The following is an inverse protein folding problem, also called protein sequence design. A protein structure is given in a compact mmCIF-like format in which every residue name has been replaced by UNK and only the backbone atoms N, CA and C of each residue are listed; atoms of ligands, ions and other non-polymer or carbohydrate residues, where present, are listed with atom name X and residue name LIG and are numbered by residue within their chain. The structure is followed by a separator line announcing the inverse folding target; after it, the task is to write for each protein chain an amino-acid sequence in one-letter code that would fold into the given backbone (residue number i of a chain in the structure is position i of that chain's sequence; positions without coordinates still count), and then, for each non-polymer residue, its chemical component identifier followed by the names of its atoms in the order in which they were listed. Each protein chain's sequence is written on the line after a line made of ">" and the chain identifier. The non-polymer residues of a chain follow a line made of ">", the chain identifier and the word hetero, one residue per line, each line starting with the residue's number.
data_IF_698220945210
#
_entry.id   IF_698220945210
#
_cell.length_a   1.000
_cell.length_b   1.000
_cell.length_c   1.000
_cell.angle_alpha   90.00
_cell.angle_beta   90.00
_cell.angle_gamma   90.00
#
_symmetry.space_group_name_H-M   'P 1'
#
loop_
_entity.id
_entity.type
_entity.pdbx_description
1 polymer ?
#
# COMPACT_ATOMS: atom_id res chain seq x y z
N UNK A 1 -42.27 -29.29 -10.81
CA UNK A 1 -41.20 -30.64 -11.51
C UNK A 1 -40.73 -29.22 -12.79
N UNK A 2 -39.55 -28.66 -12.84
CA UNK A 2 -38.26 -28.98 -12.20
C UNK A 2 -37.51 -27.68 -11.43
N UNK A 3 -36.60 -27.45 -10.48
CA UNK A 3 -35.94 -26.25 -10.19
C UNK A 3 -35.00 -26.29 -11.15
N UNK A 4 -34.64 -24.70 -11.41
CA UNK A 4 -33.09 -24.54 -11.87
C UNK A 4 -32.39 -23.97 -10.89
N UNK A 5 -31.49 -24.85 -10.02
CA UNK A 5 -30.01 -24.78 -9.77
C UNK A 5 -29.22 -24.17 -10.23
N UNK A 6 -28.83 -22.79 -10.17
CA UNK A 6 -27.66 -22.17 -10.69
C UNK A 6 -26.84 -21.20 -9.86
N UNK A 7 -26.30 -21.98 -9.17
CA UNK A 7 -24.90 -21.92 -8.43
C UNK A 7 -24.02 -20.49 -8.43
N UNK A 8 -24.66 -19.96 -7.28
CA UNK A 8 -22.84 -19.07 -6.84
C UNK A 8 -22.71 -18.15 -7.36
N UNK A 9 -23.39 -17.35 -8.14
CA UNK A 9 -23.04 -16.27 -9.38
C UNK A 9 -22.90 -14.56 -7.83
N UNK A 10 -21.51 -14.40 -7.18
CA UNK A 10 -21.41 -13.33 -6.33
C UNK A 10 -22.01 -12.09 -7.04
N UNK A 11 -23.29 -11.75 -6.25
CA UNK A 11 -23.46 -10.12 -6.89
C UNK A 11 -22.87 -9.12 -7.09
N UNK A 12 -22.13 -8.83 -7.76
CA UNK A 12 -21.21 -7.59 -8.02
C UNK A 12 -21.97 -6.35 -8.00
N UNK A 13 -22.16 -5.58 -7.18
CA UNK A 13 -23.01 -4.51 -7.15
C UNK A 13 -21.87 -3.63 -8.06
N UNK A 14 -22.60 -3.33 -9.25
CA UNK A 14 -22.00 -2.70 -10.28
C UNK A 14 -21.22 -1.36 -9.89
N UNK A 15 -20.20 -0.89 -10.59
CA UNK A 15 -19.91 0.59 -10.37
C UNK A 15 -20.52 0.97 -11.33
N UNK A 16 -20.88 2.77 -10.84
CA UNK A 16 -21.71 3.15 -12.27
C UNK A 16 -20.96 3.53 -13.48
N UNK A 17 -20.09 3.22 -13.53
CA UNK A 17 -18.56 3.18 -14.49
C UNK A 17 -18.23 2.06 -15.47
N UNK A 18 -19.05 1.07 -15.08
CA UNK A 18 -18.78 0.09 -16.04
C UNK A 18 -19.49 -1.03 -16.10
N UNK A 19 -19.53 -1.77 -17.06
CA UNK A 19 -20.14 -2.99 -17.34
C UNK A 19 -19.68 -4.09 -17.34
N UNK A 20 -18.77 -3.98 -16.71
CA UNK A 20 -17.90 -5.52 -16.51
C UNK A 20 -16.59 -5.08 -15.21
N UNK A 21 -16.14 -6.09 -14.75
CA UNK A 21 -14.78 -6.04 -13.75
C UNK A 21 -13.71 -5.37 -14.56
N UNK A 22 -13.60 -7.05 -16.47
CA UNK A 22 -12.99 -6.85 -17.16
C UNK A 22 -12.80 -5.34 -17.68
N UNK A 23 -13.51 -4.73 -17.99
CA UNK A 23 -13.91 -3.29 -18.34
C UNK A 23 -13.38 -2.33 -17.45
N UNK A 24 -13.91 -2.32 -16.46
CA UNK A 24 -13.33 -1.62 -15.61
C UNK A 24 -11.57 -1.89 -15.18
N UNK A 25 -11.22 -3.49 -15.15
CA UNK A 25 -9.67 -3.12 -15.00
C UNK A 25 -8.92 -2.50 -16.36
N UNK A 26 -9.39 -2.76 -17.18
CA UNK A 26 -8.78 -2.02 -18.68
C UNK A 26 -9.10 -0.13 -18.37
N UNK A 27 -10.05 0.22 -17.74
CA UNK A 27 -9.78 1.73 -17.39
C UNK A 27 -9.02 1.96 -16.53
N UNK A 28 -8.91 0.94 -15.25
CA UNK A 28 -8.15 1.52 -14.24
C UNK A 28 -6.57 1.55 -14.62
N UNK A 29 -6.25 0.64 -15.86
CA UNK A 29 -4.72 0.34 -16.22
C UNK A 29 -4.29 1.47 -16.42
N UNK A 30 -5.26 2.23 -17.66
CA UNK A 30 -5.06 3.34 -18.13
C UNK A 30 -5.23 4.23 -16.87
N UNK A 31 -5.59 4.49 -16.36
CA UNK A 31 -5.66 5.71 -15.46
C UNK A 31 -4.35 5.81 -14.65
N UNK A 32 -3.69 4.86 -14.18
CA UNK A 32 -2.75 4.57 -13.66
C UNK A 32 -1.27 4.83 -14.40
N UNK A 33 -1.49 4.72 -15.81
CA UNK A 33 -0.50 5.42 -16.89
C UNK A 33 -0.36 6.67 -16.80
N UNK A 34 -1.88 6.90 -16.82
CA UNK A 34 -2.13 8.66 -17.39
C UNK A 34 -1.35 9.24 -16.15
N UNK A 35 -2.29 8.83 -14.72
CA UNK A 35 -1.84 9.52 -13.63
C UNK A 35 0.25 9.65 -13.31
N UNK A 36 0.40 8.82 -13.56
CA UNK A 36 2.25 8.52 -13.73
C UNK A 36 2.54 9.87 -14.09
N UNK A 37 2.77 10.05 -15.31
CA UNK A 37 2.73 10.86 -15.84
C UNK A 37 3.20 12.51 -14.86
N UNK A 38 1.82 12.80 -14.13
CA UNK A 38 1.67 13.92 -13.38
C UNK A 38 2.50 13.18 -12.15
N UNK A 39 3.02 12.07 -11.37
CA UNK A 39 3.94 12.15 -10.79
C UNK A 39 5.37 12.36 -11.41
N UNK A 40 5.95 11.93 -12.46
CA UNK A 40 6.74 12.15 -13.33
C UNK A 40 7.34 13.81 -13.63
N UNK A 41 6.14 14.21 -13.79
CA UNK A 41 6.23 16.01 -13.88
C UNK A 41 6.76 16.52 -12.52
N UNK A 42 6.12 16.02 -11.21
CA UNK A 42 6.48 16.50 -10.04
C UNK A 42 7.95 16.12 -9.75
N UNK A 43 8.45 15.12 -9.95
CA UNK A 43 10.03 14.87 -10.71
C UNK A 43 11.07 15.67 -11.28
N UNK A 44 10.49 16.18 -12.36
CA UNK A 44 10.96 17.08 -13.13
C UNK A 44 10.90 18.65 -12.30
N UNK A 45 9.68 18.78 -11.50
CA UNK A 45 9.71 20.55 -10.82
C UNK A 45 11.26 20.05 -9.62
N UNK A 46 11.54 18.97 -8.88
CA UNK A 46 12.30 19.06 -7.84
C UNK A 46 13.99 19.19 -8.38
N UNK A 47 13.99 19.11 -9.97
CA UNK A 47 15.06 19.02 -10.47
C UNK A 47 16.42 18.48 -9.56
N UNK A 48 16.19 17.33 -9.51
CA UNK A 48 16.87 16.47 -8.26
C UNK A 48 18.31 16.04 -8.50
N UNK A 49 19.49 15.50 -7.81
CA UNK A 49 20.84 14.99 -8.84
C UNK A 49 20.24 13.59 -10.07
N UNK A 50 20.90 13.82 -10.69
CA UNK A 50 20.40 13.22 -11.92
C UNK A 50 20.33 11.49 -11.36
N UNK A 51 21.58 10.94 -10.52
CA UNK A 51 21.03 9.42 -9.89
C UNK A 51 19.56 9.47 -9.29
N UNK A 52 19.57 10.23 -8.52
CA UNK A 52 18.22 10.43 -7.76
C UNK A 52 16.91 10.32 -8.50
N UNK A 53 16.64 11.79 -9.36
CA UNK A 53 15.88 11.99 -10.76
C UNK A 53 15.77 10.64 -11.17
N UNK A 54 16.70 9.82 -12.14
CA UNK A 54 16.55 8.64 -12.30
C UNK A 54 16.27 7.45 -11.79
N UNK A 55 16.52 7.32 -10.15
CA UNK A 55 16.12 6.43 -9.22
C UNK A 55 14.67 6.36 -9.41
N UNK A 56 14.12 7.34 -8.70
CA UNK A 56 12.75 8.35 -8.89
C UNK A 56 11.49 7.63 -9.84
N UNK A 57 12.01 7.98 -11.23
CA UNK A 57 11.49 7.56 -12.46
C UNK A 57 11.43 5.91 -12.26
N UNK A 58 12.82 5.33 -12.03
CA UNK A 58 12.41 4.32 -12.69
C UNK A 58 11.64 2.91 -11.52
N UNK A 59 11.58 3.77 -10.67
CA UNK A 59 10.85 3.30 -9.31
C UNK A 59 9.33 3.31 -9.88
N UNK A 60 9.11 4.74 -10.15
CA UNK A 60 7.48 5.26 -10.50
C UNK A 60 7.06 4.24 -12.00
N UNK A 61 8.16 4.18 -12.95
CA UNK A 61 7.52 2.93 -14.08
C UNK A 61 7.46 1.51 -13.55
N UNK A 62 8.41 1.18 -12.39
CA UNK A 62 7.87 -0.24 -12.43
C UNK A 62 6.93 -0.05 -11.33
N UNK A 63 6.20 0.51 -10.41
CA UNK A 63 5.11 0.68 -10.08
C UNK A 63 4.08 0.46 -10.94
N UNK A 64 3.95 1.26 -11.94
CA UNK A 64 2.95 1.11 -12.93
C UNK A 64 3.15 -0.15 -13.47
N UNK A 65 4.01 -0.50 -14.33
CA UNK A 65 4.05 -1.77 -14.79
C UNK A 65 3.21 -3.04 -13.78
N UNK A 66 3.92 -2.78 -11.94
CA UNK A 66 3.66 -4.38 -11.40
C UNK A 66 2.07 -4.00 -10.68
N UNK A 67 1.59 -2.85 -10.74
CA UNK A 67 0.17 -2.25 -10.49
C UNK A 67 -0.30 -2.76 -11.63
N UNK A 68 -0.46 -2.78 -12.30
CA UNK A 68 -1.17 -3.42 -13.68
C UNK A 68 -1.51 -4.50 -13.79
N UNK A 69 0.00 -4.96 -13.59
CA UNK A 69 -0.13 -6.78 -13.41
C UNK A 69 -0.79 -7.68 -12.32
N UNK A 70 -0.94 -6.67 -11.21
CA UNK A 70 -1.63 -7.25 -10.38
C UNK A 70 -3.56 -6.82 -10.29
N UNK A 71 -3.50 -5.87 -11.03
CA UNK A 71 -4.71 -5.39 -11.60
C UNK A 71 -5.63 -6.45 -12.46
N UNK A 72 -4.56 -6.60 -13.38
CA UNK A 72 -4.89 -7.82 -14.86
C UNK A 72 -5.28 -9.36 -13.62
N UNK A 73 -4.17 -9.97 -13.13
CA UNK A 73 -3.53 -10.71 -12.80
C UNK A 73 -4.37 -11.06 -10.85
N UNK A 74 -4.28 -10.35 -10.65
CA UNK A 74 -4.73 -10.70 -8.88
C UNK A 74 -6.18 -10.18 -8.54
N UNK A 75 -6.54 -9.01 -8.92
CA UNK A 75 -7.87 -8.36 -8.99
C UNK A 75 -8.91 -8.98 -9.74
N UNK A 76 -9.72 -9.48 -9.03
CA UNK A 76 -11.03 -10.14 -9.35
C UNK A 76 -12.39 -9.73 -9.07
N UNK A 77 -12.81 -8.44 -8.95
CA UNK A 77 -13.73 -7.98 -8.21
C UNK A 77 -13.06 -6.63 -8.33
N UNK A 78 -14.33 -5.41 -8.65
CA UNK A 78 -14.36 -4.09 -8.79
C UNK A 78 -13.26 -3.58 -7.38
N UNK A 79 -13.71 -4.00 -6.01
CA UNK A 79 -13.20 -3.77 -4.89
C UNK A 79 -11.61 -3.73 -5.14
N UNK A 80 -11.21 -5.12 -5.42
CA UNK A 80 -10.12 -5.83 -5.62
C UNK A 80 -9.32 -4.55 -6.62
N UNK A 81 -9.90 -3.91 -7.60
CA UNK A 81 -9.67 -3.51 -8.71
C UNK A 81 -9.22 -2.24 -7.64
N UNK A 82 -10.18 -1.76 -6.98
CA UNK A 82 -10.01 -0.20 -6.01
C UNK A 82 -8.93 -0.23 -5.55
N UNK A 83 -8.58 -1.39 -4.56
CA UNK A 83 -7.78 -1.31 -3.72
C UNK A 83 -6.21 -1.43 -4.11
N UNK A 84 -6.34 -2.72 -5.20
CA UNK A 84 -4.75 -2.20 -6.41
C UNK A 84 -4.72 -1.38 -7.03
N UNK A 85 -5.34 -0.55 -7.40
CA UNK A 85 -4.94 1.24 -7.80
C UNK A 85 -4.21 1.78 -7.03
N UNK A 86 -5.73 1.98 -5.74
CA UNK A 86 -5.52 3.16 -5.00
C UNK A 86 -3.60 2.96 -4.38
N UNK A 87 -3.28 1.56 -4.30
CA UNK A 87 -1.93 1.25 -3.35
C UNK A 87 -0.93 1.76 -4.54
N UNK A 88 -1.32 1.57 -5.89
CA UNK A 88 -0.16 2.17 -7.07
C UNK A 88 -0.28 3.42 -7.33
N UNK A 89 -0.88 4.12 -6.77
CA UNK A 89 -1.17 5.74 -6.59
C UNK A 89 -0.52 6.14 -5.23
N UNK A 90 -0.75 5.45 -4.36
CA UNK A 90 0.37 5.56 -3.43
C UNK A 90 1.53 5.50 -3.11
N UNK A 91 1.89 4.51 -4.05
CA UNK A 91 3.62 4.18 -3.80
C UNK A 91 4.06 5.28 -4.68
N UNK A 92 3.07 5.43 -6.17
CA UNK A 92 3.78 6.24 -6.74
C UNK A 92 4.42 7.82 -6.12
N UNK A 93 3.30 8.16 -5.47
CA UNK A 93 3.51 9.55 -4.47
C UNK A 93 4.51 9.61 -3.49
N UNK A 94 4.55 8.25 -2.96
CA UNK A 94 5.61 7.81 -2.26
C UNK A 94 7.77 7.84 -2.76
N UNK A 95 7.45 7.87 -3.76
CA UNK A 95 8.70 7.09 -4.52
C UNK A 95 8.64 8.59 -5.34
N UNK A 96 7.77 9.44 -5.53
CA UNK A 96 7.85 11.06 -6.02
C UNK A 96 8.46 11.85 -4.87
N UNK A 97 7.83 11.90 -4.08
CA UNK A 97 8.28 12.33 -2.40
C UNK A 97 9.81 12.14 -2.11
N UNK A 98 10.38 10.71 -2.16
CA UNK A 98 11.14 9.95 -1.73
C UNK A 98 11.53 10.01 -0.22
N UNK A 99 12.67 9.28 0.24
CA UNK A 99 12.34 9.23 1.46
C UNK A 99 13.71 9.26 2.17
N UNK A 100 13.75 10.49 3.03
CA UNK A 100 14.82 11.17 3.58
C UNK A 100 15.63 10.35 4.90
N UNK A 101 15.13 9.09 5.02
CA UNK A 101 15.82 8.17 6.16
C UNK A 101 14.95 6.95 5.90
N UNK A 102 15.84 6.03 6.41
CA UNK A 102 15.23 4.29 6.13
C UNK A 102 14.31 4.05 6.67
N UNK A 103 13.30 3.57 6.12
CA UNK A 103 11.86 2.82 6.01
C UNK A 103 11.54 1.25 5.31
N UNK A 104 11.11 0.58 6.05
CA UNK A 104 10.64 -0.65 5.87
C UNK A 104 9.34 -0.89 6.23
N UNK A 105 8.57 -1.91 5.63
CA UNK A 105 7.48 -2.75 5.89
C UNK A 105 7.45 -4.21 5.24
N UNK A 106 7.40 -5.16 6.21
CA UNK A 106 7.90 -6.38 6.00
C UNK A 106 6.79 -7.61 6.01
N UNK A 107 6.18 -8.09 4.95
CA UNK A 107 5.45 -8.96 5.08
C UNK A 107 5.48 -10.55 4.77
N UNK A 108 6.06 -11.06 6.07
CA UNK A 108 6.77 -12.43 5.82
C UNK A 108 8.29 -12.53 5.32
N UNK A 109 9.01 -11.35 5.84
CA UNK A 109 10.16 -11.14 4.67
C UNK A 109 10.40 -10.15 3.73
N UNK A 110 8.86 -10.49 3.25
CA UNK A 110 8.49 -9.69 1.85
C UNK A 110 8.25 -7.99 1.93
N UNK A 111 8.50 -7.18 1.01
CA UNK A 111 8.04 -5.78 0.87
C UNK A 111 7.28 -5.40 -0.46
N UNK A 112 7.00 -4.17 -0.62
CA UNK A 112 6.22 -3.52 -1.48
C UNK A 112 4.74 -4.21 -2.03
N UNK A 113 5.25 -5.71 -2.60
CA UNK A 113 3.61 -6.32 -2.99
C UNK A 113 4.30 -7.96 -2.88
N UNK A 114 3.54 -8.52 -1.92
CA UNK A 114 3.43 -9.75 -1.00
C UNK A 114 2.48 -10.75 -0.75
N UNK A 115 2.84 -11.48 -0.61
CA UNK A 115 1.94 -12.71 -0.51
C UNK A 115 2.01 -13.73 0.74
N UNK A 116 0.17 -13.85 1.41
CA UNK A 116 0.27 -14.02 3.12
C UNK A 116 -1.15 -15.01 2.51
N UNK A 117 -0.74 -15.90 3.51
CA UNK A 117 -2.02 -16.89 3.96
C UNK A 117 -3.40 -16.24 4.84
N UNK A 118 -4.41 -16.86 4.43
CA UNK A 118 -5.57 -16.56 5.47
C UNK A 118 -4.77 -16.55 6.75
N UNK A 119 -5.47 -15.83 7.88
CA UNK A 119 -5.13 -15.99 9.40
C UNK A 119 -4.25 -14.74 10.15
N UNK A 120 -3.56 -14.65 10.80
CA UNK A 120 -2.85 -14.18 11.59
C UNK A 120 -1.52 -13.60 10.60
N UNK A 121 -1.29 -12.34 10.15
CA UNK A 121 -0.58 -12.16 9.23
C UNK A 121 0.69 -11.13 10.32
N UNK A 122 1.87 -11.85 10.06
CA UNK A 122 2.81 -10.59 10.95
C UNK A 122 3.58 -9.58 9.71
N UNK A 123 3.16 -8.59 9.95
CA UNK A 123 4.30 -7.08 9.78
C UNK A 123 4.67 -6.74 10.68
N UNK A 124 6.45 -6.64 9.90
CA UNK A 124 7.56 -5.67 10.53
C UNK A 124 7.44 -4.54 9.92
N UNK A 125 7.34 -3.16 11.12
CA UNK A 125 7.80 -2.11 10.23
C UNK A 125 9.87 -1.62 11.18
N UNK A 126 10.22 -1.57 10.07
CA UNK A 126 11.57 -1.00 10.38
C UNK A 126 12.01 0.35 9.92
N UNK A 127 12.63 1.46 10.99
CA UNK A 127 12.71 2.63 10.52
C UNK A 127 14.47 2.98 10.79
N UNK A 128 15.41 3.78 10.37
CA UNK A 128 16.35 4.27 10.93
C UNK A 128 16.46 5.65 10.68
N UNK A 129 16.85 6.91 11.70
CA UNK A 129 17.14 8.39 11.07
C UNK A 129 17.95 8.25 10.19
N UNK A 130 18.06 9.60 10.10
CA UNK A 130 19.67 10.67 9.92
C UNK A 130 19.94 10.34 10.95
N UNK A 131 21.18 10.53 10.81
CA UNK A 131 22.40 10.97 11.67
C UNK A 131 21.75 11.66 13.06
N UNK A 132 21.94 11.75 14.60
CA UNK A 132 21.63 12.14 14.87
C UNK A 132 20.04 12.68 15.25
N UNK A 133 18.74 11.71 14.55
CA UNK A 133 18.17 12.04 14.45
C UNK A 133 17.23 10.14 15.14
N UNK A 134 16.12 10.82 15.90
CA UNK A 134 15.35 9.52 15.94
C UNK A 134 14.11 9.52 15.09
N UNK A 135 13.23 7.76 15.23
CA UNK A 135 12.18 8.01 14.44
C UNK A 135 11.07 7.01 15.63
N UNK A 136 9.86 7.80 15.14
CA UNK A 136 8.69 7.17 15.75
C UNK A 136 7.67 7.12 14.80
N UNK A 137 6.67 5.96 15.56
CA UNK A 137 5.27 5.49 14.45
C UNK A 137 4.47 6.95 14.64
N UNK A 138 4.32 7.09 13.62
CA UNK A 138 3.22 8.48 13.21
C UNK A 138 1.77 8.17 13.30
N UNK A 139 0.94 8.97 12.94
CA UNK A 139 -0.94 8.94 12.85
C UNK A 139 -0.91 9.26 11.07
N UNK A 140 -1.20 8.40 10.35
CA UNK A 140 -1.74 8.40 9.57
C UNK A 140 -3.19 9.51 9.23
N UNK A 141 -3.96 9.29 9.93
CA UNK A 141 -4.90 10.46 9.77
C UNK A 141 -5.12 10.91 11.73
N UNK A 142 -5.80 11.93 11.99
CA UNK A 142 -6.41 11.93 13.54
C UNK A 142 -6.82 11.01 13.87
N UNK A 143 -6.43 10.21 15.13
CA UNK A 143 -7.21 8.67 15.69
C UNK A 143 -6.83 7.74 15.41
N UNK A 144 -5.93 7.57 13.71
CA UNK A 144 -5.82 6.54 13.24
C UNK A 144 -4.66 6.43 12.47
N UNK A 145 -3.62 5.02 13.37
CA UNK A 145 -2.50 5.03 12.61
C UNK A 145 -2.13 4.66 11.51
N UNK A 146 -2.66 3.53 11.38
CA UNK A 146 -2.45 2.84 9.89
C UNK A 146 -4.14 3.27 9.12
N UNK A 147 -3.61 3.52 7.88
CA UNK A 147 -4.70 3.16 6.86
C UNK A 147 -4.49 1.49 6.10
N UNK A 148 -5.83 1.23 5.95
CA UNK A 148 -6.09 -0.16 5.75
C UNK A 148 -7.57 0.18 4.85
N UNK A 149 -6.71 -0.45 3.45
CA UNK A 149 -8.09 -0.51 2.49
C UNK A 149 -8.16 -2.55 2.19
N UNK A 150 -9.11 -2.89 2.24
CA UNK A 150 -9.18 -4.37 1.99
C UNK A 150 -10.32 -4.75 1.06
N UNK A 151 -10.56 -6.10 0.36
CA UNK A 151 -11.57 -6.54 -0.10
C UNK A 151 -12.04 -7.32 0.93
N UNK A 152 -12.11 -7.43 2.39
CA UNK A 152 -12.64 -8.32 2.93
C UNK A 152 -12.58 -7.61 4.49
N UNK A 153 -12.74 -7.34 5.31
CA UNK A 153 -12.59 -6.85 6.52
C UNK A 153 -10.99 -7.29 7.17
N UNK A 154 -10.50 -6.15 7.55
CA UNK A 154 -9.14 -6.88 8.28
C UNK A 154 -8.46 -5.84 9.37
N UNK A 155 -8.11 -6.29 10.59
CA UNK A 155 -7.74 -5.29 12.09
C UNK A 155 -6.79 -5.36 12.42
N UNK A 156 -5.94 -4.49 13.08
CA UNK A 156 -4.57 -4.81 13.30
C UNK A 156 -4.52 -4.33 14.86
N UNK A 157 -4.02 -5.54 15.78
CA UNK A 157 -3.99 -5.12 17.18
C UNK A 157 -3.36 -4.13 17.60
N UNK A 158 -3.81 -2.58 17.88
CA UNK A 158 -3.37 -1.26 18.30
C UNK A 158 -3.18 -1.42 19.67
N UNK A 159 -3.37 -2.26 20.54
CA UNK A 159 -3.88 -2.02 21.85
C UNK A 159 -2.39 -1.93 23.00
N UNK A 160 -1.41 -2.05 22.17
CA UNK A 160 0.29 -1.20 22.87
C UNK A 160 0.82 -0.79 21.66
N UNK A 161 0.64 0.44 20.66
CA UNK A 161 1.10 0.99 19.88
C UNK A 161 2.49 1.53 20.68
N UNK A 162 3.69 1.93 20.66
CA UNK A 162 4.61 2.63 20.90
C UNK A 162 4.39 4.44 20.82
N UNK A 163 4.43 5.21 21.81
CA UNK A 163 4.89 6.39 21.41
C UNK A 163 5.93 7.30 21.22
N UNK A 164 6.57 6.70 22.13
CA UNK A 164 7.98 7.35 22.56
C UNK A 164 8.55 7.09 20.82
N UNK A 165 10.34 7.93 20.99
CA UNK A 165 11.18 8.27 19.85
C UNK A 165 12.38 6.69 19.95
N UNK A 166 12.52 6.75 18.84
CA UNK A 166 13.30 5.20 18.89
C UNK A 166 14.87 5.75 18.22
N UNK A 167 15.57 5.34 18.70
CA UNK A 167 17.59 5.55 18.01
C UNK A 167 16.99 4.06 16.70
N UNK A 168 16.51 3.15 16.61
CA UNK A 168 16.12 2.04 15.77
C UNK A 168 14.44 2.16 16.08
N UNK A 169 13.70 1.88 14.92
CA UNK A 169 12.65 1.39 15.21
C UNK A 169 12.04 0.29 14.40
N UNK A 170 11.96 -1.08 15.32
CA UNK A 170 11.46 -2.14 14.88
C UNK A 170 10.30 -2.83 15.51
N UNK A 171 9.17 -2.61 14.82
CA UNK A 171 7.93 -3.18 15.17
C UNK A 171 7.31 -3.97 14.80
N UNK A 172 6.80 -5.44 15.33
CA UNK A 172 5.72 -6.18 15.24
C UNK A 172 4.32 -5.82 15.26
N UNK A 173 3.57 -6.12 14.40
CA UNK A 173 2.17 -6.14 14.25
C UNK A 173 1.78 -7.23 13.85
N UNK A 174 0.40 -7.69 13.97
CA UNK A 174 -0.52 -8.54 13.79
C UNK A 174 -1.21 -8.21 13.35
N UNK A 175 -1.65 -8.49 12.07
CA UNK A 175 -3.06 -8.92 11.24
C UNK A 175 -3.81 -9.34 11.30
N UNK A 176 -5.14 -9.08 11.59
CA UNK A 176 -5.88 -10.44 12.04
C UNK A 176 -7.05 -10.15 10.04
N UNK A 177 -6.36 -11.69 9.58
CA UNK A 177 -7.05 -11.57 8.23
C UNK A 177 -7.56 -12.84 8.18
N UNK A 178 -8.41 -13.32 8.78
CA UNK A 178 -8.85 -15.05 9.34
C UNK A 178 -9.90 -14.99 8.14
N UNK A 179 -10.91 -13.77 8.10
CA UNK A 179 -11.93 -13.88 7.55
C UNK A 179 -11.57 -13.76 5.88
N UNK A 180 -10.44 -13.94 5.74
CA UNK A 180 -10.13 -13.21 4.13
C UNK A 180 -10.01 -14.79 3.28
N UNK A 181 -10.32 -14.73 2.30
CA UNK A 181 -10.25 -15.75 1.43
C UNK A 181 -9.41 -15.26 0.41
N UNK A 182 -8.93 -16.83 -0.88
CA UNK A 182 -8.07 -16.49 -1.79
C UNK A 182 -8.47 -15.63 -2.51
N UNK A 183 -7.62 -14.57 -3.18
CA UNK A 183 -8.11 -13.83 -3.82
C UNK A 183 -8.36 -12.30 -3.05
N UNK A 184 -8.19 -12.36 -2.32
CA UNK A 184 -8.29 -11.21 -1.03
C UNK A 184 -7.24 -10.33 -1.17
N UNK A 185 -7.51 -8.82 -1.45
CA UNK A 185 -6.00 -7.75 -1.37
C UNK A 185 -6.13 -7.16 0.08
N UNK A 186 -5.18 -7.10 0.21
CA UNK A 186 -5.31 -5.76 1.68
C UNK A 186 -3.91 -4.89 0.88
N UNK A 187 -4.37 -3.77 1.30
CA UNK A 187 -3.22 -2.80 1.33
C UNK A 187 -2.78 -2.24 2.77
N UNK A 188 -2.08 -2.21 2.98
CA UNK A 188 -1.45 -1.46 4.51
C UNK A 188 -0.64 -0.35 4.18
N UNK A 189 -0.63 0.94 4.80
CA UNK A 189 0.35 2.06 5.03
C UNK A 189 0.34 2.12 6.32
N UNK A 190 1.29 2.57 6.54
CA UNK A 190 2.26 2.80 8.00
C UNK A 190 2.59 4.19 7.92
N UNK A 191 3.11 5.38 8.43
CA UNK A 191 3.19 6.61 8.64
C UNK A 191 4.61 6.35 9.71
N UNK A 192 5.88 7.00 9.71
CA UNK A 192 6.98 7.34 10.25
C UNK A 192 7.38 8.51 10.12
N UNK A 193 7.28 9.22 11.72
CA UNK A 193 8.23 10.58 11.40
C UNK A 193 9.68 10.26 12.43
N UNK A 194 10.42 11.13 11.61
CA UNK A 194 11.67 11.21 12.11
C UNK A 194 11.86 12.71 12.83
N UNK A 195 12.31 12.46 14.06
CA UNK A 195 12.38 13.35 15.26
C UNK A 195 14.22 14.21 15.42
N UNK A 196 14.05 15.14 15.95
CA UNK A 196 15.48 15.55 16.20
C UNK A 196 15.12 16.87 17.69
N UNK A 197 15.43 16.41 18.95
CA UNK A 197 15.32 17.14 19.99
C UNK A 197 13.81 17.19 20.29
N UNK A 198 12.86 16.19 20.18
CA UNK A 198 11.52 16.35 20.06
C UNK A 198 10.82 16.92 19.29
N UNK A 199 11.25 17.45 18.40
CA UNK A 199 10.43 18.27 17.40
C UNK A 199 10.55 17.11 15.98
N UNK A 200 9.48 16.80 15.45
CA UNK A 200 9.46 16.23 13.99
C UNK A 200 10.07 17.26 13.13
N UNK A 201 11.11 16.46 11.71
CA UNK A 201 11.80 17.09 11.43
C UNK A 201 11.46 16.68 9.63
N UNK A 202 10.95 15.31 9.54
CA UNK A 202 10.36 14.79 8.26
C UNK A 202 8.99 13.29 8.78
N UNK A 203 8.77 13.41 8.16
CA UNK A 203 7.50 12.15 7.68
C UNK A 203 7.74 11.45 6.48
N UNK A 204 7.13 10.38 6.77
CA UNK A 204 7.17 9.67 5.41
C UNK A 204 5.84 8.08 5.28
N UNK A 205 4.92 8.57 4.64
CA UNK A 205 4.21 6.70 4.32
C UNK A 205 4.82 5.92 3.41
N UNK A 206 5.02 4.46 3.97
CA UNK A 206 5.29 3.37 3.06
C UNK A 206 4.08 2.57 3.16
N UNK A 207 3.58 2.25 2.02
CA UNK A 207 2.47 0.92 1.52
C UNK A 207 2.68 -0.03 1.51
N UNK A 208 2.29 -1.37 1.78
CA UNK A 208 2.74 -2.33 1.15
C UNK A 208 1.12 -3.41 0.76
N UNK A 209 1.13 -4.21 -0.36
CA UNK A 209 0.35 -4.85 -0.59
C UNK A 209 0.58 -6.13 -0.41
N UNK A 210 -0.80 -6.72 -0.08
CA UNK A 210 -0.80 -8.59 0.27
C UNK A 210 -1.53 -8.68 -0.65
N UNK A 211 -1.63 -9.82 -1.37
CA UNK A 211 -2.26 -10.84 -1.95
C UNK A 211 -2.51 -12.22 -1.17
N UNK A 212 -4.15 -12.54 -0.31
CA UNK A 212 -4.17 -13.45 -0.22
C UNK A 212 -4.35 -14.44 -0.55
N UNK A 213 -3.32 -15.47 -0.67
CA UNK A 213 -3.39 -16.78 -1.56
C UNK A 213 -3.97 -18.02 -0.72
#
# INVERSE_FOLDING_TARGET
>A
MLPLDKDGVAYDEGSERASSVEDYKVTCMQFIKDISHDYLAWVDYYKLPVDEDKFRRDRINAIVERTNDWIAKVATTIKAVDVVMNDGIQKMAENTAGYPFQMGVFVNNTSDYTLAKPGIIEINVKAVGREGCKVKLGWHQKEKRFLLSSTTPVIIDEASMPEQDFDTLDLHLKMDAQKCQSRDVISFTVVVAETKEGKEQDRRGLTTIIHVS
#
